data_IF_701879405744
#
_entry.id   IF_701879405744
#
_cell.length_a   1.000
_cell.length_b   1.000
_cell.length_c   1.000
_cell.angle_alpha   90.00
_cell.angle_beta   90.00
_cell.angle_gamma   90.00
#
_symmetry.space_group_name_H-M   'P 1'
#
loop_
_entity.id
_entity.type
_entity.pdbx_description
1 polymer ?
#
# COMPACT_ATOMS: atom_id res chain seq x y z
N UNK A 1 2.74 27.04 0.62
CA UNK A 1 3.01 27.56 -0.80
C UNK A 1 4.83 27.87 -0.59
N UNK A 2 4.99 29.22 -0.16
CA UNK A 2 6.72 29.53 0.25
C UNK A 2 7.85 27.96 0.32
N UNK A 3 7.21 27.67 1.08
CA UNK A 3 7.90 25.83 1.05
C UNK A 3 8.17 25.37 -0.25
N UNK A 4 6.85 25.08 -0.49
CA UNK A 4 7.19 23.74 -1.68
C UNK A 4 7.64 24.75 -2.99
N UNK A 5 7.39 25.71 -2.86
CA UNK A 5 8.25 26.52 -4.29
C UNK A 5 10.09 26.49 -3.93
N UNK A 6 10.23 26.99 -2.86
CA UNK A 6 11.61 26.61 -2.52
C UNK A 6 12.63 25.36 -2.61
N UNK A 7 11.22 24.26 -2.22
CA UNK A 7 11.95 22.92 -2.39
C UNK A 7 12.04 22.46 -4.18
N UNK A 8 11.19 22.97 -4.81
CA UNK A 8 10.98 22.87 -6.15
C UNK A 8 11.96 23.45 -6.70
N UNK A 9 12.27 24.68 -6.33
CA UNK A 9 13.41 25.49 -6.70
C UNK A 9 14.56 24.95 -6.72
N UNK A 10 15.01 24.15 -5.46
CA UNK A 10 16.12 23.27 -4.63
C UNK A 10 16.42 21.97 -5.57
N UNK A 11 14.94 21.35 -6.85
CA UNK A 11 15.71 19.94 -7.47
C UNK A 11 14.12 19.22 -6.89
N UNK A 12 13.67 19.85 -6.38
CA UNK A 12 13.10 18.06 -5.61
C UNK A 12 12.12 17.63 -7.04
N UNK A 13 12.09 16.58 -7.20
CA UNK A 13 10.99 15.93 -8.34
C UNK A 13 9.85 15.87 -7.82
N UNK A 14 9.55 15.83 -6.80
CA UNK A 14 8.30 16.03 -6.36
C UNK A 14 7.69 16.56 -5.12
N UNK A 15 6.64 17.61 -4.89
CA UNK A 15 6.34 17.73 -3.48
C UNK A 15 5.35 17.43 -3.07
N UNK A 16 5.07 16.78 -1.89
CA UNK A 16 4.60 15.74 -1.50
C UNK A 16 3.31 17.05 0.12
N UNK A 17 1.99 17.18 -0.82
CA UNK A 17 1.10 18.04 -0.12
C UNK A 17 0.35 17.64 0.70
N UNK A 18 0.22 17.76 2.10
CA UNK A 18 -0.61 16.73 3.47
C UNK A 18 -1.14 17.60 4.19
N UNK A 19 -2.45 17.12 4.09
CA UNK A 19 -3.43 17.95 5.10
C UNK A 19 -4.11 17.22 6.10
N UNK A 20 -4.30 17.78 7.32
CA UNK A 20 -4.81 16.97 8.87
C UNK A 20 -6.66 17.30 9.07
N UNK A 21 -6.43 17.58 7.79
CA UNK A 21 -8.29 18.27 7.41
C UNK A 21 -9.29 16.42 7.46
N UNK A 22 -10.36 16.56 7.56
CA UNK A 22 -11.36 15.08 7.05
C UNK A 22 -11.68 15.77 5.75
N UNK A 23 -11.45 16.86 5.18
CA UNK A 23 -11.92 17.39 3.83
C UNK A 23 -10.75 17.70 2.82
N UNK A 24 -10.77 17.51 1.67
CA UNK A 24 -9.90 18.19 0.79
C UNK A 24 -9.81 19.46 0.12
N UNK A 25 -10.78 20.62 0.77
CA UNK A 25 -10.46 22.11 0.58
C UNK A 25 -8.57 22.49 0.89
N UNK A 26 -8.07 21.97 1.08
CA UNK A 26 -6.49 22.05 1.91
C UNK A 26 -6.15 22.30 0.70
N UNK A 27 -6.21 20.55 0.12
CA UNK A 27 -5.54 20.15 -0.87
C UNK A 27 -5.86 20.99 -2.55
N UNK A 28 -7.29 21.09 -2.55
CA UNK A 28 -7.90 21.52 -3.88
C UNK A 28 -7.17 23.45 -3.76
N UNK A 29 -7.41 24.13 -2.59
CA UNK A 29 -6.90 25.26 -2.58
C UNK A 29 -4.74 24.92 -2.47
N UNK A 30 -4.39 24.02 -2.15
CA UNK A 30 -2.93 24.17 -2.73
C UNK A 30 -2.80 24.00 -4.23
N UNK A 31 -3.52 22.64 -4.78
CA UNK A 31 -3.29 22.45 -6.67
C UNK A 31 -3.46 23.96 -6.83
N UNK A 32 -4.64 24.56 -7.24
CA UNK A 32 -5.05 25.64 -7.81
C UNK A 32 -4.21 26.47 -7.78
N UNK A 33 -3.27 27.04 -6.61
CA UNK A 33 -2.25 27.82 -6.52
C UNK A 33 -1.11 27.70 -7.04
N UNK A 34 -0.65 26.22 -6.62
CA UNK A 34 0.27 25.56 -7.84
C UNK A 34 0.53 25.85 -8.79
N UNK A 35 -0.60 25.19 -9.98
CA UNK A 35 -1.06 25.29 -11.26
C UNK A 35 -1.61 27.35 -11.50
N UNK A 36 -1.77 28.18 -10.58
CA UNK A 36 -1.77 29.76 -11.23
C UNK A 36 -0.36 30.45 -11.58
N UNK A 37 0.51 29.52 -10.14
CA UNK A 37 1.98 30.33 -10.06
C UNK A 37 2.79 29.43 -11.03
N UNK A 38 2.28 29.06 -11.85
CA UNK A 38 3.65 27.87 -13.29
C UNK A 38 4.32 27.14 -13.01
N UNK A 39 3.90 26.50 -11.27
CA UNK A 39 5.17 25.69 -10.97
C UNK A 39 4.63 23.78 -11.76
N UNK A 40 5.86 23.43 -11.91
CA UNK A 40 5.32 22.35 -12.98
C UNK A 40 6.16 21.18 -12.16
N UNK A 41 6.84 20.81 -11.44
CA UNK A 41 7.10 19.73 -10.03
C UNK A 41 6.09 19.02 -9.93
N UNK A 42 5.69 17.80 -9.78
CA UNK A 42 3.85 16.61 -9.56
C UNK A 42 4.08 16.79 -7.96
N UNK A 43 3.00 17.03 -8.03
CA UNK A 43 2.11 17.14 -6.39
C UNK A 43 1.80 15.50 -6.20
N UNK A 44 2.40 15.39 -4.76
CA UNK A 44 1.87 13.63 -4.12
C UNK A 44 0.92 13.86 -2.95
N UNK A 45 0.05 13.47 -2.98
CA UNK A 45 -0.68 13.20 -1.99
C UNK A 45 -1.33 12.04 -1.03
N UNK A 46 -1.62 12.08 0.09
CA UNK A 46 -1.68 10.87 1.21
C UNK A 46 -3.30 11.33 1.46
N UNK A 47 -4.06 10.92 1.12
CA UNK A 47 -5.58 10.96 1.40
C UNK A 47 -6.25 10.23 2.49
N UNK A 48 -5.46 9.91 3.46
CA UNK A 48 -6.08 9.11 4.34
C UNK A 48 -7.21 9.55 5.34
N UNK A 49 -7.09 10.76 5.37
CA UNK A 49 -8.20 11.39 6.23
C UNK A 49 -9.45 12.14 5.50
N UNK A 50 -9.03 12.63 4.14
CA UNK A 50 -10.04 13.23 3.10
C UNK A 50 -10.26 11.99 2.86
N UNK A 51 -10.53 10.80 2.96
CA UNK A 51 -11.02 9.43 1.65
C UNK A 51 -11.87 9.67 1.17
N UNK A 52 -12.80 10.51 1.50
CA UNK A 52 -14.71 10.83 1.03
C UNK A 52 -13.95 11.15 -0.52
N UNK A 53 -13.42 11.81 -0.76
CA UNK A 53 -13.02 12.77 -1.89
C UNK A 53 -12.36 11.62 -3.16
N UNK A 54 -13.67 11.95 -4.41
CA UNK A 54 -12.85 10.85 -5.37
C UNK A 54 -12.11 10.74 -5.88
N UNK A 55 -11.33 9.78 -6.37
CA UNK A 55 -9.99 9.90 -6.92
C UNK A 55 -9.97 10.59 -8.11
N UNK A 56 -11.25 10.54 -8.85
CA UNK A 56 -11.18 11.49 -10.28
C UNK A 56 -11.00 12.78 -9.81
N UNK A 57 -10.97 13.34 -8.63
CA UNK A 57 -10.96 14.89 -8.48
C UNK A 57 -10.04 15.15 -8.26
N UNK A 58 -8.82 14.44 -7.81
CA UNK A 58 -7.37 14.07 -7.86
C UNK A 58 -6.80 14.81 -8.92
N UNK A 59 -7.59 14.03 -9.64
CA UNK A 59 -7.19 13.83 -11.68
C UNK A 59 -7.03 15.04 -12.13
N UNK A 60 -8.32 15.81 -12.06
CA UNK A 60 -9.25 17.15 -12.24
C UNK A 60 -7.69 17.99 -11.60
N UNK A 61 -7.73 17.98 -10.51
CA UNK A 61 -6.77 19.39 -10.07
C UNK A 61 -4.91 19.12 -10.52
N UNK A 62 -4.59 17.85 -11.06
CA UNK A 62 -3.67 17.55 -11.65
C UNK A 62 -2.70 17.27 -10.46
N UNK A 63 -3.30 16.53 -9.33
CA UNK A 63 -2.43 15.28 -8.80
C UNK A 63 -1.62 14.29 -10.05
N UNK A 64 -0.11 14.22 -9.28
CA UNK A 64 0.50 13.30 -9.75
C UNK A 64 0.53 12.03 -9.59
N UNK A 65 0.56 11.81 -8.11
CA UNK A 65 0.11 10.36 -7.47
C UNK A 65 -0.67 10.62 -6.38
N UNK A 66 -1.02 9.68 -5.88
CA UNK A 66 -1.52 8.91 -4.94
C UNK A 66 -1.12 8.23 -4.17
N UNK A 67 -1.21 8.19 -2.68
CA UNK A 67 -0.03 7.11 -1.83
C UNK A 67 -1.47 6.68 -0.76
N UNK A 68 -1.76 5.48 -0.67
CA UNK A 68 -2.65 4.98 -0.02
C UNK A 68 -2.14 4.40 1.28
N UNK A 69 -1.57 5.36 2.34
CA UNK A 69 -0.14 4.67 2.89
C UNK A 69 -1.06 3.58 4.13
N UNK A 70 -1.95 3.65 5.00
CA UNK A 70 -1.51 2.66 5.83
C UNK A 70 -2.74 1.50 5.84
N UNK A 71 -3.32 1.38 4.80
CA UNK A 71 -4.22 0.56 4.61
C UNK A 71 -4.17 -1.05 4.88
N UNK A 72 -3.03 -1.32 3.83
CA UNK A 72 -2.78 -2.95 4.41
C UNK A 72 -2.70 -3.32 5.97
N UNK A 73 -1.75 -2.22 6.61
CA UNK A 73 -1.53 -2.86 8.22
C UNK A 73 -2.91 -2.74 8.68
N UNK A 74 -3.56 -2.12 9.07
CA UNK A 74 -4.57 -1.78 9.48
C UNK A 74 -6.05 -2.90 9.00
N UNK A 75 -6.04 -3.44 7.59
CA UNK A 75 -6.40 -4.21 7.30
C UNK A 75 -6.07 -6.02 7.91
N UNK A 76 -4.69 -6.28 7.95
CA UNK A 76 -4.34 -6.86 8.56
C UNK A 76 -4.39 -7.03 10.48
N UNK A 77 -4.51 -6.06 11.20
CA UNK A 77 -4.89 -5.92 12.54
C UNK A 77 -6.07 -6.32 12.90
N UNK A 78 -6.96 -6.36 12.29
CA UNK A 78 -8.28 -6.14 12.33
C UNK A 78 -8.36 -7.80 12.23
N UNK A 79 -7.94 -8.48 10.44
CA UNK A 79 -8.02 -9.99 10.45
C UNK A 79 -7.68 -10.59 11.14
N UNK A 80 -6.95 -10.04 12.26
CA UNK A 80 -5.43 -10.82 12.77
C UNK A 80 -6.38 -10.86 14.46
N UNK A 81 -7.02 -9.90 14.86
CA UNK A 81 -7.83 -9.52 16.04
C UNK A 81 -8.49 -10.33 15.88
N UNK A 82 -9.46 -10.83 14.79
CA UNK A 82 -10.60 -11.69 14.87
C UNK A 82 -10.52 -12.89 14.67
N UNK A 83 -9.44 -13.25 14.06
CA UNK A 83 -9.06 -14.85 14.11
C UNK A 83 -8.39 -15.05 15.16
N UNK A 84 -7.28 -14.72 15.77
CA UNK A 84 -7.11 -15.06 17.31
C UNK A 84 -8.69 -15.02 18.24
N UNK A 85 -8.99 -14.23 18.38
CA UNK A 85 -10.39 -14.28 19.14
C UNK A 85 -11.44 -15.29 19.14
N UNK A 86 -11.57 -15.90 17.41
CA UNK A 86 -12.22 -16.87 16.73
C UNK A 86 -11.80 -18.61 17.59
N UNK A 87 -10.39 -18.48 17.13
CA UNK A 87 -9.70 -19.55 17.36
C UNK A 87 -9.68 -19.67 19.40
N UNK A 88 -9.42 -18.73 19.70
CA UNK A 88 -9.58 -18.48 21.35
C UNK A 88 -10.79 -19.03 21.67
N UNK A 89 -11.86 -18.58 21.63
CA UNK A 89 -13.66 -19.22 21.72
C UNK A 89 -14.04 -20.49 21.38
N UNK A 90 -13.23 -20.83 20.18
CA UNK A 90 -14.00 -22.40 19.77
C UNK A 90 -12.71 -23.22 20.39
N UNK A 91 -11.80 -22.64 20.76
CA UNK A 91 -10.57 -23.71 20.80
C UNK A 91 -10.36 -24.69 19.68
N UNK A 92 -10.61 -24.46 18.22
CA UNK A 92 -10.37 -25.01 17.03
C UNK A 92 -10.47 -24.15 15.74
N UNK A 93 -10.39 -24.57 15.18
CA UNK A 93 -9.54 -24.03 13.52
C UNK A 93 -10.91 -23.95 12.52
N UNK A 94 -11.68 -24.74 12.74
CA UNK A 94 -13.29 -25.14 11.50
C UNK A 94 -13.77 -23.86 11.26
N UNK A 95 -14.18 -22.71 12.22
CA UNK A 95 -14.65 -21.73 12.02
C UNK A 95 -13.79 -20.33 11.18
N UNK A 96 -12.49 -20.85 11.05
CA UNK A 96 -11.47 -19.91 10.18
C UNK A 96 -10.89 -20.09 9.33
N UNK A 97 -10.52 -21.34 8.97
CA UNK A 97 -10.42 -22.01 7.68
C UNK A 97 -10.54 -22.04 6.61
N UNK A 98 -12.02 -21.41 5.97
CA UNK A 98 -12.61 -21.11 5.09
C UNK A 98 -12.25 -19.86 4.57
N UNK A 99 -11.94 -18.87 5.36
CA UNK A 99 -11.92 -17.42 5.92
C UNK A 99 -10.64 -16.55 5.63
N UNK A 100 -9.29 -17.81 5.79
CA UNK A 100 -7.92 -17.44 5.75
C UNK A 100 -7.21 -18.00 4.43
N UNK A 101 -6.07 -17.36 4.15
CA UNK A 101 -5.14 -17.73 2.83
C UNK A 101 -5.17 -19.06 3.22
N UNK A 102 -5.25 -19.97 2.29
CA UNK A 102 -4.67 -21.38 2.46
C UNK A 102 -3.14 -21.56 2.59
N UNK A 103 -2.47 -22.44 3.14
CA UNK A 103 -1.23 -22.41 3.34
C UNK A 103 -0.27 -22.97 1.99
N UNK A 104 -1.14 -23.42 1.09
CA UNK A 104 -0.58 -23.20 -0.50
C UNK A 104 -0.18 -21.64 -0.87
N UNK A 105 -1.12 -21.28 -0.81
CA UNK A 105 -1.76 -19.88 -1.31
C UNK A 105 -0.11 -18.89 -0.41
N UNK A 106 0.19 -19.13 1.09
CA UNK A 106 1.72 -18.79 1.42
C UNK A 106 2.60 -19.55 0.62
N UNK A 107 2.87 -20.56 0.35
CA UNK A 107 3.93 -21.23 -0.23
C UNK A 107 3.98 -20.60 -2.02
N UNK A 108 3.10 -20.26 -2.72
CA UNK A 108 3.18 -19.79 -4.06
C UNK A 108 3.67 -18.14 -3.83
N UNK A 109 3.34 -17.40 -2.51
CA UNK A 109 3.79 -16.08 -2.47
C UNK A 109 5.60 -16.25 -2.33
N UNK A 110 5.90 -16.89 -1.48
CA UNK A 110 7.32 -17.43 -0.85
C UNK A 110 7.91 -17.85 -2.35
N UNK A 111 7.37 -18.31 -3.57
CA UNK A 111 8.02 -18.41 -4.88
C UNK A 111 8.62 -20.12 -4.53
N UNK A 112 8.07 -20.62 -4.01
CA UNK A 112 8.69 -22.60 -3.86
C UNK A 112 8.70 -23.29 -4.75
N UNK A 113 7.79 -22.81 -5.54
CA UNK A 113 8.05 -23.79 -6.74
C UNK A 113 9.35 -23.62 -7.56
N UNK A 114 10.20 -22.17 -7.47
CA UNK A 114 11.30 -21.93 -8.24
C UNK A 114 12.65 -22.92 -7.36
N UNK A 115 12.59 -22.82 -6.06
CA UNK A 115 12.82 -23.25 -5.24
C UNK A 115 13.10 -24.69 -5.55
N UNK A 116 12.03 -25.25 -5.57
CA UNK A 116 11.89 -27.08 -5.92
C UNK A 116 12.71 -27.20 -7.23
N UNK A 117 12.60 -26.40 -8.17
CA UNK A 117 13.42 -26.56 -9.52
C UNK A 117 14.58 -26.41 -9.79
N UNK A 118 14.89 -25.06 -8.52
CA UNK A 118 16.73 -25.12 -8.29
C UNK A 118 17.35 -26.50 -7.33
N UNK A 119 16.54 -26.93 -6.39
CA UNK A 119 16.52 -27.94 -5.62
C UNK A 119 16.88 -29.83 -6.81
N UNK A 120 15.65 -29.75 -7.86
CA UNK A 120 16.22 -30.79 -8.85
C UNK A 120 17.58 -30.53 -9.56
N UNK A 121 17.71 -29.22 -9.85
CA UNK A 121 18.84 -28.77 -10.59
C UNK A 121 20.39 -29.07 -10.14
N UNK A 122 20.16 -28.65 -8.62
CA UNK A 122 21.81 -27.98 -8.42
C UNK A 122 21.85 -29.58 -6.77
N UNK A 123 20.73 -30.23 -6.22
CA UNK A 123 21.16 -30.97 -5.32
C UNK A 123 21.58 -32.19 -5.29
N UNK A 124 22.46 -32.66 -5.09
CA UNK A 124 23.17 -34.22 -5.39
C UNK A 124 21.77 -35.06 -5.97
N UNK A 125 21.69 -35.92 -6.42
CA UNK A 125 20.83 -37.04 -6.77
C UNK A 125 21.13 -38.25 -5.83
N UNK A 126 20.04 -38.44 -4.67
CA UNK A 126 20.88 -39.88 -4.02
C UNK A 126 21.04 -41.00 -4.87
N UNK A 127 22.28 -41.62 -4.78
CA UNK A 127 22.48 -42.60 -5.49
C UNK A 127 21.35 -43.87 -4.91
N UNK A 128 20.60 -44.41 -5.79
CA UNK A 128 19.80 -45.70 -4.90
C UNK A 128 21.10 -46.68 -4.73
N UNK A 129 21.39 -46.57 -3.58
CA UNK A 129 22.24 -48.11 -3.34
C UNK A 129 21.35 -49.14 -3.17
N UNK A 130 21.50 -50.25 -4.08
CA UNK A 130 20.83 -51.53 -3.93
C UNK A 130 20.97 -52.34 -2.74
#
# INVERSE_FOLDING_TARGET
MQRAEAYSKAGADAILCHSKRSDSSEIQAFMKAWKERGNKTPVVIVPTKYYTTPSKDFQDWGVSLVIWANHNLRASVAAMQQTCKQIYADQSLINVEGKIAPVNEVFRLQNNAELKEAEKKYLPKKDKKN
#
